data_IF_036630881866
#
_entry.id   IF_036630881866
#
_cell.length_a   1.000
_cell.length_b   1.000
_cell.length_c   1.000
_cell.angle_alpha   90.00
_cell.angle_beta   90.00
_cell.angle_gamma   90.00
#
_symmetry.space_group_name_H-M   'P 1'
#
loop_
_entity.id
_entity.type
_entity.pdbx_description
1 polymer ?
#
# COMPACT_ATOMS: atom_id res chain seq x y z
N UNK A 1 -16.49 -8.03 -31.28
CA UNK A 1 -16.18 -9.37 -30.55
C UNK A 1 -14.50 -9.12 -29.90
N UNK A 2 -13.34 -9.02 -30.73
CA UNK A 2 -12.47 -9.27 -30.40
C UNK A 2 -12.09 -8.13 -29.13
N UNK A 3 -12.29 -6.86 -29.38
CA UNK A 3 -11.96 -5.93 -28.37
C UNK A 3 -12.80 -6.30 -26.98
N UNK A 4 -13.74 -6.57 -27.34
CA UNK A 4 -15.01 -7.16 -26.16
C UNK A 4 -14.14 -8.53 -25.28
N UNK A 5 -13.37 -9.25 -25.92
CA UNK A 5 -12.38 -10.25 -25.01
C UNK A 5 -11.58 -9.65 -24.68
N UNK A 6 -11.18 -8.56 -25.51
CA UNK A 6 -9.54 -7.71 -24.87
C UNK A 6 -10.26 -7.33 -23.52
N UNK A 7 -11.00 -6.40 -23.46
CA UNK A 7 -11.28 -5.78 -22.45
C UNK A 7 -11.77 -6.61 -21.00
N UNK A 8 -12.25 -7.75 -21.41
CA UNK A 8 -12.79 -8.65 -20.23
C UNK A 8 -11.59 -9.42 -19.64
N UNK A 9 -10.26 -9.25 -20.50
CA UNK A 9 -9.02 -10.16 -19.80
C UNK A 9 -8.78 -9.08 -19.23
N UNK A 10 -8.66 -7.61 -19.71
CA UNK A 10 -7.96 -6.50 -19.20
C UNK A 10 -8.33 -5.85 -17.87
N UNK A 11 -9.53 -6.12 -17.59
CA UNK A 11 -10.77 -5.81 -16.43
C UNK A 11 -10.42 -6.45 -15.07
N UNK A 12 -10.74 -8.33 -15.74
CA UNK A 12 -10.48 -9.45 -14.67
C UNK A 12 -8.99 -9.51 -14.42
N UNK A 13 -8.17 -9.23 -15.28
CA UNK A 13 -6.74 -10.07 -14.89
C UNK A 13 -5.85 -9.03 -15.04
N UNK A 14 -5.22 -7.74 -15.82
CA UNK A 14 -4.55 -6.66 -15.58
C UNK A 14 -5.12 -5.54 -14.08
N UNK A 15 -5.85 -5.47 -13.64
CA UNK A 15 -6.57 -4.62 -13.13
C UNK A 15 -6.14 -5.30 -11.66
N UNK A 16 -6.31 -6.71 -11.14
CA UNK A 16 -6.35 -7.26 -9.17
C UNK A 16 -4.71 -7.04 -9.30
N UNK A 17 -3.84 -7.79 -10.59
CA UNK A 17 -2.24 -8.02 -10.80
C UNK A 17 -1.78 -6.69 -10.22
N UNK A 18 -2.10 -5.36 -10.94
CA UNK A 18 -1.38 -4.43 -10.19
C UNK A 18 -1.56 -4.00 -9.32
N UNK A 19 -3.20 -4.26 -8.27
CA UNK A 19 -3.48 -3.89 -6.93
C UNK A 19 -3.39 -4.92 -6.05
N UNK A 20 -3.15 -6.17 -6.48
CA UNK A 20 -2.64 -7.14 -5.50
C UNK A 20 -0.98 -7.25 -4.73
N UNK A 21 -0.38 -6.56 -5.82
CA UNK A 21 0.98 -6.47 -5.48
C UNK A 21 1.66 -5.25 -4.33
N UNK A 22 0.39 -4.16 -4.25
CA UNK A 22 0.21 -3.47 -3.20
C UNK A 22 -0.66 -3.63 -1.97
N UNK A 23 -1.70 -3.71 -2.44
CA UNK A 23 -2.87 -4.12 -1.69
C UNK A 23 -2.99 -5.28 -0.44
N UNK A 24 -1.98 -6.53 -0.68
CA UNK A 24 -2.57 -7.94 0.14
C UNK A 24 -1.90 -7.59 1.34
N UNK A 25 -0.75 -6.87 1.74
CA UNK A 25 -0.67 -6.30 2.68
C UNK A 25 -1.68 -6.51 4.32
N UNK A 26 -2.36 -5.32 3.54
CA UNK A 26 -3.38 -4.83 4.29
C UNK A 26 -4.27 -5.62 4.70
N UNK A 27 -5.34 -6.52 4.15
CA UNK A 27 -5.91 -7.52 4.10
C UNK A 27 -5.79 -9.03 5.39
N UNK A 28 -4.27 -8.84 4.55
CA UNK A 28 -3.25 -10.41 5.32
C UNK A 28 -3.09 -9.94 7.24
N UNK A 29 -2.62 -8.83 7.20
CA UNK A 29 -2.55 -8.40 8.73
C UNK A 29 -3.75 -7.99 8.90
N UNK A 30 -4.86 -7.83 8.92
CA UNK A 30 -6.55 -7.56 8.92
C UNK A 30 -6.99 -8.91 9.32
N UNK A 31 -6.50 -10.21 9.03
CA UNK A 31 -7.20 -11.24 8.92
C UNK A 31 -6.60 -11.80 10.20
N UNK A 32 -4.70 -11.57 10.27
CA UNK A 32 -4.70 -11.88 11.16
C UNK A 32 -4.77 -11.16 12.78
N UNK A 33 -5.04 -9.99 12.96
CA UNK A 33 -5.30 -9.41 13.74
C UNK A 33 -6.68 -9.84 14.31
N UNK A 34 -7.78 -9.96 13.44
CA UNK A 34 -9.09 -9.94 13.52
C UNK A 34 -9.08 -11.77 14.30
N UNK A 35 -8.54 -12.65 14.02
CA UNK A 35 -8.20 -14.22 14.09
C UNK A 35 -7.52 -13.74 15.74
N UNK A 36 -6.39 -13.05 16.01
CA UNK A 36 -6.19 -12.76 17.14
C UNK A 36 -7.11 -12.25 18.54
N UNK A 37 -7.53 -10.89 17.44
CA UNK A 37 -8.43 -11.03 19.06
C UNK A 37 -9.85 -11.44 18.89
N UNK A 38 -10.40 -11.39 18.04
CA UNK A 38 -11.60 -12.50 18.05
C UNK A 38 -11.20 -13.65 19.40
N UNK A 39 -10.01 -14.66 19.02
CA UNK A 39 -9.49 -15.46 19.72
C UNK A 39 -9.73 -14.97 21.25
N UNK A 40 -9.20 -13.85 21.40
CA UNK A 40 -9.14 -13.60 23.02
C UNK A 40 -10.56 -12.14 23.70
N UNK A 41 -10.75 -12.16 22.93
CA UNK A 41 -11.74 -10.97 22.77
C UNK A 41 -13.01 -11.26 22.43
N UNK A 42 -13.35 -12.34 21.86
CA UNK A 42 -14.63 -12.46 20.94
C UNK A 42 -14.97 -11.40 20.07
N UNK A 43 -16.42 -11.27 19.29
CA UNK A 43 -16.60 -10.55 18.82
C UNK A 43 -16.32 -9.00 18.65
N UNK A 44 -16.39 -8.93 20.19
CA UNK A 44 -15.36 -7.25 20.06
C UNK A 44 -14.27 -6.93 19.45
N UNK A 45 -13.58 -7.91 19.45
CA UNK A 45 -11.89 -8.41 18.55
C UNK A 45 -12.41 -7.89 17.50
N UNK A 46 -13.11 -8.63 16.66
CA UNK A 46 -13.57 -8.12 15.51
C UNK A 46 -13.64 -7.18 14.77
N UNK A 47 -14.66 -6.26 15.50
CA UNK A 47 -15.07 -5.05 15.38
C UNK A 47 -13.67 -3.91 15.64
N UNK A 48 -12.38 -4.43 16.91
CA UNK A 48 -11.40 -3.53 17.01
C UNK A 48 -10.54 -4.17 16.14
N UNK A 49 -9.90 -5.52 15.51
CA UNK A 49 -9.43 -5.15 14.63
C UNK A 49 -9.26 -4.51 13.38
N UNK A 50 -10.14 -4.12 12.59
CA UNK A 50 -10.21 -3.18 11.96
C UNK A 50 -9.25 -1.73 11.87
N UNK A 51 -9.85 -1.33 12.97
CA UNK A 51 -8.88 0.10 13.91
C UNK A 51 -7.14 -0.31 13.86
N UNK A 52 -7.42 -1.13 14.50
CA UNK A 52 -6.21 -1.69 14.93
C UNK A 52 -5.33 -1.78 13.52
N UNK A 53 -5.53 -2.72 12.88
CA UNK A 53 -4.93 -3.01 11.44
C UNK A 53 -4.59 -1.43 10.74
N UNK A 54 -5.20 -0.66 10.35
CA UNK A 54 -5.42 0.92 9.77
C UNK A 54 -4.11 1.04 10.16
N UNK A 55 -3.95 1.75 11.90
CA UNK A 55 -3.18 1.94 12.43
C UNK A 55 -1.51 1.35 12.09
N UNK A 56 -1.90 -0.03 12.39
CA UNK A 56 -0.70 -1.05 11.79
C UNK A 56 0.24 -0.58 10.31
N UNK A 57 -0.66 -0.66 9.28
CA UNK A 57 -0.21 -0.67 8.24
C UNK A 57 0.01 0.55 8.01
N UNK A 58 -0.36 1.97 8.67
CA UNK A 58 0.05 3.59 8.36
C UNK A 58 1.56 3.66 8.67
N UNK A 59 1.73 3.05 9.82
CA UNK A 59 2.87 2.86 10.42
C UNK A 59 3.95 2.33 9.93
N UNK A 60 3.57 1.33 9.06
CA UNK A 60 4.54 0.50 8.64
C UNK A 60 4.64 1.24 7.05
N UNK A 61 3.10 1.40 6.44
CA UNK A 61 4.22 2.19 4.91
C UNK A 61 4.40 3.38 5.27
N UNK A 62 4.22 4.01 6.61
CA UNK A 62 5.08 5.79 6.89
C UNK A 62 6.45 5.20 7.05
N UNK A 63 6.57 4.26 7.66
CA UNK A 63 8.26 4.35 8.10
C UNK A 63 8.95 3.56 7.07
N UNK A 64 8.46 2.61 6.66
CA UNK A 64 9.13 1.86 5.45
C UNK A 64 9.18 2.65 4.18
N UNK A 65 8.68 3.64 3.61
CA UNK A 65 7.99 3.63 2.46
C UNK A 65 8.94 5.46 2.84
N UNK A 66 8.50 6.33 3.70
CA UNK A 66 8.78 7.75 3.18
C UNK A 66 9.99 7.57 4.36
N UNK A 67 10.55 6.96 5.51
CA UNK A 67 11.67 7.13 5.74
C UNK A 67 13.08 6.50 5.17
N UNK A 68 12.75 5.41 4.22
CA UNK A 68 14.05 4.81 3.20
C UNK A 68 14.05 5.09 1.94
N UNK A 69 12.55 5.51 1.34
CA UNK A 69 12.76 5.74 -0.16
C UNK A 69 12.70 7.32 -0.17
N UNK A 70 12.75 8.57 0.57
CA UNK A 70 12.79 9.54 0.74
C UNK A 70 14.26 10.46 0.40
N UNK A 71 15.53 9.64 0.84
CA UNK A 71 16.61 10.16 0.54
C UNK A 71 16.85 10.65 -0.46
N UNK A 72 16.42 9.94 -1.90
CA UNK A 72 16.84 10.95 -3.46
C UNK A 72 16.19 12.19 -3.59
N UNK A 73 15.04 12.50 -3.18
CA UNK A 73 14.34 13.90 -4.05
C UNK A 73 14.84 14.91 -3.33
N UNK A 74 15.62 14.77 -2.43
CA UNK A 74 16.37 15.96 -1.76
C UNK A 74 17.86 16.57 -2.47
N UNK A 75 18.14 15.63 -3.73
CA UNK A 75 19.08 15.70 -4.05
C UNK A 75 19.40 16.98 -5.13
N UNK A 76 18.29 16.84 -5.73
CA UNK A 76 18.02 17.62 -7.09
C UNK A 76 17.90 19.20 -6.60
N UNK A 77 18.79 19.60 -5.88
CA UNK A 77 18.97 21.53 -5.35
C UNK A 77 19.17 22.08 -7.52
N UNK A 78 18.41 22.89 -7.64
CA UNK A 78 18.42 23.99 -8.36
C UNK A 78 19.72 24.67 -9.11
N UNK A 79 20.55 24.05 -8.24
CA UNK A 79 21.86 25.33 -8.19
C UNK A 79 22.74 25.40 -9.69
N UNK A 80 22.49 24.02 -10.04
CA UNK A 80 23.07 23.65 -11.45
C UNK A 80 22.67 24.88 -12.73
N UNK A 81 21.97 25.46 -12.78
CA UNK A 81 21.33 26.21 -13.90
C UNK A 81 21.96 27.66 -13.55
N UNK A 82 22.53 28.01 -13.04
CA UNK A 82 22.82 29.55 -13.06
C UNK A 82 24.95 29.01 -13.02
N UNK A 83 25.01 28.49 -13.23
CA UNK A 83 26.78 28.22 -13.18
C UNK A 83 27.13 27.50 -15.20
N UNK A 84 26.51 27.51 -15.85
CA UNK A 84 26.31 27.53 -17.06
C UNK A 84 26.22 28.60 -17.88
N UNK A 85 26.22 29.54 -17.31
CA UNK A 85 26.54 31.56 -18.09
C UNK A 85 26.88 32.15 -18.08
N UNK A 86 28.10 31.79 -17.57
CA UNK A 86 29.35 32.79 -17.23
C UNK A 86 30.61 32.25 -17.69
#
# INVERSE_FOLDING_TARGET
ILYLIIQNLESYWLSPIVMAKQVSLLPAVTLASQIFFTTFFGILGLILALPLTVVAKTWIEETLFKDILDPWQNSLSPETISTVDN
#
